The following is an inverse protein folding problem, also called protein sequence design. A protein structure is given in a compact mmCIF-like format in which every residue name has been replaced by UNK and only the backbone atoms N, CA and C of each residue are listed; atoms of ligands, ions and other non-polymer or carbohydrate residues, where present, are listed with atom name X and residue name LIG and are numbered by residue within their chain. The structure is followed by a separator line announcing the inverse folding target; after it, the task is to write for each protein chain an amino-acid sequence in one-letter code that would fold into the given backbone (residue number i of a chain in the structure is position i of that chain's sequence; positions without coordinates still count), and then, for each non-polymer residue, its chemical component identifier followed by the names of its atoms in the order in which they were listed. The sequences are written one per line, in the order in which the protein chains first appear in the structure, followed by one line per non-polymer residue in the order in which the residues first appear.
data_IF_780538449056
#
_entry.id   IF_780538449056
#
_cell.length_a   1.000
_cell.length_b   1.000
_cell.length_c   1.000
_cell.angle_alpha   90.00
_cell.angle_beta   90.00
_cell.angle_gamma   90.00
#
_symmetry.space_group_name_H-M   'P 1'
#
loop_
_entity.id
_entity.type
_entity.pdbx_description
1 polymer ?
#
# COMPACT_ATOMS: atom_id res chain seq x y z
N UNK A 1 5.93 1.01 18.42
CA UNK A 1 5.12 0.68 17.50
C UNK A 1 3.83 1.51 17.45
N UNK A 2 3.36 2.69 16.40
CA UNK A 2 2.10 3.35 16.64
C UNK A 2 0.52 2.95 16.43
N UNK A 3 0.22 1.36 17.55
CA UNK A 3 -1.03 0.81 17.53
C UNK A 3 -2.18 1.96 17.92
N UNK A 4 -2.14 3.08 17.66
CA UNK A 4 -3.63 4.01 17.95
C UNK A 4 -3.75 4.90 16.63
N UNK A 5 -2.67 4.69 15.44
CA UNK A 5 -4.02 5.74 14.51
C UNK A 5 -4.73 4.52 13.31
N UNK A 6 -4.15 2.94 13.27
CA UNK A 6 -4.90 2.24 12.51
C UNK A 6 -6.26 1.61 13.30
N UNK A 7 -6.77 2.23 14.57
CA UNK A 7 -7.44 2.48 14.89
C UNK A 7 -8.94 3.00 14.66
N UNK A 8 -8.74 4.75 14.08
CA UNK A 8 -9.47 5.54 13.87
C UNK A 8 -10.19 5.41 12.19
N UNK A 9 -9.47 4.62 11.25
CA UNK A 9 -9.95 4.11 9.91
C UNK A 9 -10.56 2.78 9.54
N UNK A 10 -10.86 2.02 10.67
CA UNK A 10 -11.14 1.01 10.69
C UNK A 10 -12.93 0.97 11.01
N UNK A 11 -13.98 1.36 9.46
CA UNK A 11 -15.56 0.92 10.02
C UNK A 11 -15.31 -0.33 10.61
N UNK A 12 -16.85 -0.59 11.43
CA UNK A 12 -16.62 -1.81 12.24
C UNK A 12 -16.68 -3.01 11.17
N UNK A 13 -15.92 -4.45 11.35
CA UNK A 13 -16.06 -5.33 10.73
C UNK A 13 -17.43 -6.31 10.84
N UNK A 14 -18.03 -5.93 11.21
CA UNK A 14 -19.78 -5.96 11.36
C UNK A 14 -20.46 -5.29 10.18
N UNK A 15 -21.02 -4.05 9.92
CA UNK A 15 -21.24 -3.77 8.90
C UNK A 15 -20.95 -4.20 7.45
N UNK A 16 -19.87 -4.76 7.42
CA UNK A 16 -19.37 -5.24 5.88
C UNK A 16 -20.05 -6.72 5.92
N UNK A 17 -20.57 -7.58 6.64
CA UNK A 17 -20.97 -8.56 6.20
C UNK A 17 -22.09 -8.66 6.78
N UNK A 18 -22.89 -7.27 6.21
CA UNK A 18 -24.34 -7.40 5.93
C UNK A 18 -24.45 -7.36 4.22
N UNK A 19 -23.52 -7.40 3.71
CA UNK A 19 -23.95 -7.40 2.23
C UNK A 19 -24.51 -8.49 1.57
N UNK A 20 -25.24 -8.53 0.65
CA UNK A 20 -25.78 -10.34 0.31
C UNK A 20 -24.81 -10.49 -0.48
N UNK A 21 -23.66 -10.52 -1.30
CA UNK A 21 -22.60 -10.53 -1.82
C UNK A 21 -21.64 -11.50 -0.99
N UNK A 22 -21.68 -10.77 0.25
CA UNK A 22 -20.51 -11.65 0.96
C UNK A 22 -20.77 -12.70 2.05
N UNK A 23 -22.42 -12.60 1.61
CA UNK A 23 -23.16 -14.32 2.28
C UNK A 23 -22.22 -15.56 1.54
N UNK A 24 -21.99 -15.39 0.48
CA UNK A 24 -21.56 -16.70 0.15
C UNK A 24 -20.07 -17.01 0.35
N UNK A 25 -19.28 -16.13 1.41
CA UNK A 25 -18.03 -15.93 2.03
C UNK A 25 -18.18 -16.53 2.95
N UNK A 26 -19.20 -16.22 3.58
CA UNK A 26 -19.95 -16.31 5.55
C UNK A 26 -18.92 -17.52 6.47
N UNK A 27 -18.89 -18.41 5.80
CA UNK A 27 -17.93 -19.83 5.92
C UNK A 27 -16.55 -19.41 6.07
N UNK A 28 -16.11 -18.94 5.14
CA UNK A 28 -14.74 -18.87 4.89
C UNK A 28 -13.82 -17.32 5.33
N UNK A 29 -14.84 -16.86 5.80
CA UNK A 29 -14.58 -15.77 6.55
C UNK A 29 -14.33 -15.88 8.35
N UNK A 30 -14.15 -16.64 8.55
CA UNK A 30 -13.85 -17.47 10.03
C UNK A 30 -12.35 -16.99 10.62
N UNK A 31 -11.85 -16.69 9.68
CA UNK A 31 -10.11 -16.53 10.46
C UNK A 31 -10.20 -15.12 10.69
N UNK A 32 -9.48 -15.14 11.79
CA UNK A 32 -9.56 -13.12 12.44
C UNK A 32 -8.11 -12.65 11.45
N UNK A 33 -7.02 -13.28 11.24
CA UNK A 33 -5.91 -12.99 10.21
C UNK A 33 -6.30 -12.27 8.80
N UNK A 34 -7.62 -13.24 8.34
CA UNK A 34 -8.14 -12.55 6.97
C UNK A 34 -8.37 -10.73 6.85
N UNK A 35 -8.61 -10.54 8.04
CA UNK A 35 -9.25 -9.04 8.49
C UNK A 35 -8.09 -8.23 8.76
N UNK A 36 -7.07 -8.82 9.25
CA UNK A 36 -6.24 -8.13 10.30
C UNK A 36 -5.21 -7.27 9.23
N UNK A 37 -4.76 -6.04 9.31
CA UNK A 37 -3.53 -5.25 8.44
C UNK A 37 -2.62 -5.62 8.71
N UNK A 38 -1.79 -6.98 8.75
CA UNK A 38 -0.07 -7.03 8.92
C UNK A 38 0.52 -7.00 7.35
N UNK A 39 1.88 -6.10 7.46
CA UNK A 39 2.86 -6.02 6.49
C UNK A 39 2.55 -7.10 5.41
N UNK A 40 2.76 -8.42 5.85
CA UNK A 40 3.24 -9.51 5.19
C UNK A 40 1.35 -9.98 4.44
N UNK A 41 0.54 -9.57 5.27
CA UNK A 41 -1.22 -9.84 4.75
C UNK A 41 -1.26 -9.35 3.80
N UNK A 42 -1.31 -7.88 3.84
CA UNK A 42 -0.87 -7.45 2.70
C UNK A 42 -0.17 -7.33 0.95
N UNK A 43 0.54 -7.50 1.60
CA UNK A 43 2.07 -8.28 0.59
C UNK A 43 1.32 -9.44 -0.46
N UNK A 44 0.67 -10.27 0.71
CA UNK A 44 0.17 -10.99 -0.04
C UNK A 44 -0.85 -11.19 -0.79
N UNK A 45 -2.14 -10.45 0.21
CA UNK A 45 -2.95 -10.11 -1.00
C UNK A 45 -3.04 -8.91 -2.15
N UNK A 46 -2.14 -8.42 -2.15
CA UNK A 46 -1.84 -7.39 -3.25
C UNK A 46 -1.19 -8.87 -4.67
N UNK A 47 -0.39 -9.42 -4.21
CA UNK A 47 -0.05 -10.24 -5.59
C UNK A 47 -0.70 -11.32 -5.76
N UNK A 48 -1.60 -11.64 -4.52
CA UNK A 48 -2.89 -12.90 -5.33
C UNK A 48 -3.54 -11.57 -6.28
N UNK A 49 -4.15 -10.59 -5.29
CA UNK A 49 -5.71 -9.95 -6.19
C UNK A 49 -4.97 -9.52 -6.80
N UNK A 50 -4.18 -9.25 -7.48
CA UNK A 50 -3.23 -8.34 -8.56
C UNK A 50 -3.31 -9.52 -9.80
N UNK A 51 -2.35 -10.77 -9.67
CA UNK A 51 -3.21 -11.82 -10.21
C UNK A 51 -4.39 -12.18 -11.11
N UNK A 52 -5.10 -12.55 -10.11
CA UNK A 52 -6.48 -12.70 -10.33
C UNK A 52 -7.14 -11.41 -11.17
N UNK A 53 -6.75 -9.86 -10.81
CA UNK A 53 -7.30 -9.17 -11.42
C UNK A 53 -7.15 -9.27 -12.97
N UNK A 54 -5.78 -9.78 -13.38
CA UNK A 54 -5.71 -10.03 -14.65
C UNK A 54 -6.18 -11.23 -15.46
N UNK A 55 -6.39 -12.51 -14.43
CA UNK A 55 -7.23 -13.53 -15.53
C UNK A 55 -9.02 -13.05 -15.23
N UNK A 56 -9.68 -12.81 -16.94
CA UNK A 56 -10.35 -12.55 -17.15
C UNK A 56 -11.60 -13.45 -16.95
N UNK A 57 -11.70 -13.84 -15.82
CA UNK A 57 -13.20 -14.96 -15.61
C UNK A 57 -14.19 -14.57 -15.27
N UNK A 58 -15.36 -14.89 -15.29
CA UNK A 58 -16.18 -14.73 -14.65
C UNK A 58 -15.88 -15.36 -12.68
N UNK A 59 -16.38 -14.33 -12.53
CA UNK A 59 -16.39 -14.75 -11.05
C UNK A 59 -14.92 -14.83 -10.42
N UNK A 60 -13.96 -14.04 -11.04
CA UNK A 60 -12.86 -13.33 -10.36
C UNK A 60 -13.00 -13.66 -8.79
N UNK A 61 -13.83 -12.67 -8.43
CA UNK A 61 -13.94 -12.48 -6.83
C UNK A 61 -13.65 -13.45 -6.13
N UNK A 62 -14.43 -14.96 -6.29
CA UNK A 62 -14.19 -16.28 -6.20
C UNK A 62 -12.40 -16.57 -5.73
N UNK A 63 -12.35 -16.26 -7.34
CA UNK A 63 -10.79 -16.70 -7.76
C UNK A 63 -9.68 -15.96 -6.60
N UNK A 64 -9.43 -15.04 -6.08
CA UNK A 64 -9.16 -13.71 -5.55
C UNK A 64 -9.20 -14.31 -3.94
N UNK A 65 -10.49 -14.39 -3.75
CA UNK A 65 -10.55 -15.05 -2.51
C UNK A 65 -9.87 -16.39 -2.46
N UNK A 66 -10.47 -17.43 -3.12
CA UNK A 66 -9.93 -19.11 -2.86
C UNK A 66 -8.13 -18.47 -2.79
N UNK A 67 -7.29 -18.09 -4.26
CA UNK A 67 -6.04 -17.57 -3.37
C UNK A 67 -5.24 -16.98 -1.91
N UNK A 68 -6.52 -16.13 -2.00
CA UNK A 68 -6.02 -15.21 -0.72
C UNK A 68 -6.06 -16.11 0.98
N UNK A 69 -7.17 -16.89 0.73
CA UNK A 69 -6.95 -17.91 2.13
C UNK A 69 -5.82 -18.66 2.24
N UNK A 70 -5.25 -19.76 1.70
CA UNK A 70 -4.17 -20.38 1.80
C UNK A 70 -2.68 -19.40 1.68
N UNK A 71 -2.47 -18.13 1.03
CA UNK A 71 -1.85 -17.38 1.69
C UNK A 71 -1.91 -16.76 2.41
N UNK A 72 -2.83 -16.73 3.35
CA UNK A 72 -3.53 -16.10 4.35
C UNK A 72 -3.35 -14.19 4.05
N UNK A 73 -3.51 -14.05 2.89
CA UNK A 73 -3.51 -12.51 3.22
C UNK A 73 -5.15 -12.31 3.37
N UNK A 74 -4.82 -10.51 3.42
CA UNK A 74 -5.95 -9.73 3.82
C UNK A 74 -6.78 -9.59 2.66
N UNK A 75 -8.25 -10.32 3.07
CA UNK A 75 -8.88 -11.03 1.95
C UNK A 75 -10.02 -9.48 1.07
N UNK A 76 -10.53 -8.04 2.04
CA UNK A 76 -10.56 -7.33 1.71
C UNK A 76 -9.74 -6.69 0.85
N UNK A 77 -8.72 -6.08 0.76
CA UNK A 77 -7.61 -5.77 0.01
C UNK A 77 -7.43 -7.27 -1.81
N UNK A 78 -7.90 -8.23 -0.94
CA UNK A 78 -7.20 -8.65 -2.65
C UNK A 78 -8.66 -9.18 -3.52
N UNK A 79 -9.50 -8.88 -2.59
CA UNK A 79 -11.19 -8.59 -3.43
C UNK A 79 -11.09 -7.45 -4.00
N UNK A 80 -10.92 -6.06 -3.04
CA UNK A 80 -10.70 -4.86 -4.21
C UNK A 80 -9.65 -4.49 -4.38
N UNK A 81 -9.13 -5.67 -5.56
CA UNK A 81 -7.78 -5.08 -6.08
C UNK A 81 -8.59 -6.08 -7.54
N UNK A 82 -9.39 -6.70 -7.18
CA UNK A 82 -9.53 -7.19 -8.56
C UNK A 82 -11.06 -6.38 -9.11
N UNK A 83 -11.42 -5.38 -7.78
CA UNK A 83 -12.53 -4.27 -8.25
C UNK A 83 -11.65 -2.92 -9.47
N UNK A 84 -10.52 -3.03 -9.34
CA UNK A 84 -9.48 -2.09 -9.86
C UNK A 84 -9.68 -2.26 -11.42
N UNK A 85 -10.17 -3.93 -11.86
CA UNK A 85 -10.02 -3.94 -13.48
C UNK A 85 -11.40 -3.37 -14.06
N UNK A 86 -11.97 -2.39 -13.70
CA UNK A 86 -13.05 -1.55 -14.29
C UNK A 86 -13.07 -1.36 -15.23
N UNK A 87 -14.10 -1.46 -16.49
CA UNK A 87 -14.42 -0.83 -17.45
C UNK A 87 -13.41 0.25 -18.31
N UNK A 88 -12.90 0.81 -17.31
CA UNK A 88 -11.99 2.12 -17.74
C UNK A 88 -10.47 1.59 -18.17
N UNK A 89 -9.96 0.64 -17.20
CA UNK A 89 -9.02 -0.10 -17.09
C UNK A 89 -8.71 -1.48 -17.53
N UNK A 90 -9.80 -2.30 -18.50
CA UNK A 90 -9.88 -3.41 -19.11
C UNK A 90 -9.17 -3.33 -20.78
N UNK A 91 -9.90 -2.32 -21.03
CA UNK A 91 -8.90 -1.93 -22.69
C UNK A 91 -7.00 -2.32 -22.70
N UNK A 92 -6.41 -1.35 -21.65
CA UNK A 92 -5.13 -1.82 -21.61
C UNK A 92 -4.97 -2.61 -21.32
N UNK A 93 -5.21 -3.36 -20.21
CA UNK A 93 -5.16 -4.88 -19.93
C UNK A 93 -5.54 -5.30 -20.98
N UNK A 94 -6.32 -5.83 -21.58
CA UNK A 94 -6.74 -6.81 -22.38
C UNK A 94 -5.68 -6.75 -23.72
N UNK A 95 -5.05 -5.45 -24.04
CA UNK A 95 -4.00 -5.11 -24.88
C UNK A 95 -2.64 -5.66 -24.32
N UNK A 96 -2.20 -5.09 -23.22
CA UNK A 96 -1.05 -5.39 -22.83
C UNK A 96 -1.13 -7.72 -22.78
N UNK A 97 -2.20 -8.17 -22.25
CA UNK A 97 -1.97 -9.56 -22.20
C UNK A 97 -1.83 -10.15 -23.25
N UNK A 98 -3.17 -9.61 -24.15
CA UNK A 98 -2.99 -10.52 -25.54
C UNK A 98 -1.60 -10.16 -26.26
N UNK A 99 -1.00 -9.06 -26.75
CA UNK A 99 0.76 -8.55 -27.05
C UNK A 99 1.16 -9.34 -26.66
N UNK A 100 1.40 -9.88 -24.95
CA UNK A 100 2.58 -10.40 -24.25
C UNK A 100 2.14 -12.31 -24.87
N UNK A 101 0.68 -12.57 -24.67
CA UNK A 101 0.44 -13.96 -25.06
C UNK A 101 0.90 -14.39 -27.19
N UNK A 102 -0.14 -13.71 -27.56
CA UNK A 102 0.20 -13.24 -29.09
C UNK A 102 1.74 -13.64 -29.41
N UNK A 103 3.15 -12.77 -28.55
CA UNK A 103 4.18 -12.68 -28.57
C UNK A 103 4.95 -13.82 -28.00
N UNK A 104 4.47 -14.51 -27.22
CA UNK A 104 5.20 -16.12 -26.33
C UNK A 104 4.40 -17.22 -27.46
N UNK A 105 3.16 -16.80 -28.02
CA UNK A 105 3.17 -18.17 -29.33
C UNK A 105 3.32 -17.61 -30.45
N UNK A 106 4.38 -16.67 -30.61
CA UNK A 106 4.33 -16.58 -32.26
C UNK A 106 3.00 -16.72 -33.44
N UNK A 107 2.53 -15.79 -32.67
CA UNK A 107 1.14 -16.02 -33.58
C UNK A 107 1.17 -15.01 -34.35
N UNK A 108 0.93 -15.44 -36.17
CA UNK A 108 1.19 -13.70 -37.34
C UNK A 108 0.19 -13.20 -36.58
N UNK A 109 0.18 -11.69 -37.29
CA UNK A 109 -0.48 -10.85 -37.22
C UNK A 109 -1.47 -10.94 -38.05
N UNK A 110 -3.13 -11.33 -37.77
CA UNK A 110 -4.23 -11.33 -38.86
C UNK A 110 -4.53 -10.20 -39.06
N UNK A 111 -5.10 -10.24 -40.06
CA UNK A 111 -5.72 -9.47 -41.15
C UNK A 111 -7.37 -9.21 -40.46
N UNK A 112 -7.93 -8.40 -40.53
CA UNK A 112 -9.49 -8.41 -40.41
C UNK A 112 -9.89 -9.30 -41.83
N UNK A 113 -10.66 -9.58 -41.69
CA UNK A 113 -11.75 -10.13 -42.92
C UNK A 113 -12.81 -8.67 -43.37
N UNK A 114 -12.88 -8.75 -44.69
CA UNK A 114 -13.88 -7.55 -45.03
C UNK A 114 -15.36 -7.81 -44.68
N UNK A 115 -15.63 -9.07 -44.28
CA UNK A 115 -16.91 -9.61 -43.94
C UNK A 115 -16.90 -10.43 -42.33
N UNK A 116 -17.50 -9.56 -41.58
CA UNK A 116 -17.75 -10.22 -40.18
C UNK A 116 -18.57 -11.15 -39.73
N UNK A 117 -18.58 -12.43 -40.31
CA UNK A 117 -19.71 -13.21 -39.92
C UNK A 117 -20.10 -13.82 -38.83
N UNK A 118 -21.12 -14.58 -38.20
CA UNK A 118 -20.72 -15.27 -36.80
C UNK A 118 -19.98 -16.35 -37.07
N UNK A 119 -19.66 -16.77 -37.76
CA UNK A 119 -18.93 -18.19 -37.92
C UNK A 119 -17.48 -17.61 -37.71
N UNK A 120 -16.95 -17.02 -38.44
CA UNK A 120 -15.79 -16.28 -38.37
C UNK A 120 -15.48 -16.05 -37.09
N UNK A 121 -16.81 -15.16 -36.35
CA UNK A 121 -16.08 -13.94 -34.72
C UNK A 121 -16.32 -15.98 -34.02
N UNK A 122 -16.73 -16.66 -34.10
CA UNK A 122 -16.62 -17.93 -33.20
C UNK A 122 -15.17 -18.51 -33.26
N UNK A 123 -14.44 -19.08 -34.53
CA UNK A 123 -13.48 -19.14 -34.79
C UNK A 123 -11.83 -18.40 -34.45
N UNK A 124 -12.33 -16.97 -34.41
CA UNK A 124 -11.40 -15.96 -33.91
C UNK A 124 -11.53 -16.06 -32.33
N UNK A 125 -12.79 -16.24 -31.96
CA UNK A 125 -12.83 -16.41 -30.36
C UNK A 125 -12.06 -17.32 -30.16
N UNK A 126 -11.99 -18.62 -30.84
CA UNK A 126 -11.50 -19.87 -30.51
C UNK A 126 -10.14 -19.84 -30.73
N UNK A 127 -9.74 -19.16 -31.24
CA UNK A 127 -7.84 -18.28 -31.82
C UNK A 127 -7.25 -17.25 -30.23
N UNK A 128 -8.19 -16.80 -30.04
CA UNK A 128 -7.66 -15.33 -29.56
C UNK A 128 -8.00 -15.88 -27.81
N UNK A 129 -8.68 -16.52 -27.29
CA UNK A 129 -8.68 -16.87 -26.00
C UNK A 129 -7.11 -17.64 -25.47
N UNK A 130 -6.86 -18.62 -25.82
CA UNK A 130 -5.20 -19.11 -26.04
C UNK A 130 -4.53 -18.29 -25.75
N UNK A 131 -3.67 -17.47 -26.55
CA UNK A 131 -2.67 -16.36 -26.12
C UNK A 131 -2.89 -15.37 -24.96
N UNK A 132 -4.38 -15.25 -24.96
CA UNK A 132 -5.24 -13.86 -24.33
C UNK A 132 -4.99 -14.63 -22.75
N UNK A 133 -5.25 -15.99 -22.80
CA UNK A 133 -5.08 -16.31 -21.14
C UNK A 133 -3.69 -16.80 -20.79
N UNK A 134 -2.65 -16.88 -21.76
CA UNK A 134 -1.42 -17.58 -21.36
C UNK A 134 -0.84 -15.91 -21.03
N UNK A 135 -1.01 -14.88 -21.71
CA UNK A 135 -0.63 -13.41 -21.51
C UNK A 135 -1.42 -13.06 -20.31
N UNK A 136 -2.42 -12.97 -19.69
CA UNK A 136 -2.95 -12.88 -18.70
C UNK A 136 -2.54 -13.62 -17.28
N UNK A 137 -1.69 -15.03 -17.61
CA UNK A 137 -0.94 -15.34 -16.67
C UNK A 137 0.25 -15.16 -16.20
N UNK A 138 0.87 -15.06 -17.24
CA UNK A 138 2.12 -14.40 -17.10
C UNK A 138 2.28 -13.37 -16.58
N UNK A 139 1.27 -11.84 -17.02
CA UNK A 139 1.33 -10.55 -16.86
C UNK A 139 1.05 -10.63 -15.24
N UNK A 140 -0.36 -11.70 -15.04
CA UNK A 140 -0.80 -11.92 -13.65
C UNK A 140 0.42 -12.43 -12.62
N UNK A 141 1.41 -13.17 -13.11
CA UNK A 141 2.37 -13.60 -12.11
C UNK A 141 3.64 -12.70 -11.99
N UNK A 142 4.23 -12.11 -13.31
CA UNK A 142 4.75 -10.91 -13.02
C UNK A 142 4.18 -10.14 -12.40
N UNK A 143 3.46 -9.28 -12.76
CA UNK A 143 2.59 -8.17 -11.83
C UNK A 143 2.45 -8.30 -10.31
N UNK A 144 2.16 -9.55 -10.26
CA UNK A 144 1.58 -10.05 -8.88
C UNK A 144 3.11 -10.48 -7.88
N UNK A 145 3.83 -10.66 -7.98
CA UNK A 145 5.32 -10.94 -7.65
C UNK A 145 5.80 -9.29 -7.84
N UNK A 146 6.17 -8.50 -8.40
CA UNK A 146 5.87 -6.94 -8.46
C UNK A 146 5.50 -6.24 -7.49
N UNK A 147 3.62 -7.02 -7.20
CA UNK A 147 3.07 -5.95 -6.02
C UNK A 147 3.39 -6.36 -4.99
N UNK A 148 4.19 -7.84 -4.64
CA UNK A 148 4.52 -8.34 -3.49
C UNK A 148 5.83 -7.35 -3.22
N UNK A 149 6.57 -7.50 -4.05
CA UNK A 149 8.32 -6.70 -3.74
C UNK A 149 7.64 -5.48 -3.39
N UNK A 150 6.86 -4.42 -3.90
CA UNK A 150 6.44 -2.91 -4.30
C UNK A 150 5.72 -2.74 -2.85
N UNK A 151 5.10 -3.32 -2.76
CA UNK A 151 4.48 -3.48 -1.02
C UNK A 151 5.46 -3.67 0.06
N UNK A 152 6.24 -4.54 0.40
CA UNK A 152 7.73 -4.36 1.00
C UNK A 152 8.10 -3.80 0.95
N UNK A 153 8.78 -3.00 -0.02
CA UNK A 153 9.84 -1.88 -0.38
C UNK A 153 9.04 -0.75 0.02
N UNK A 154 7.68 -0.21 -0.13
CA UNK A 154 7.17 0.83 0.53
C UNK A 154 6.78 0.64 2.00
N UNK A 155 7.07 -0.33 2.38
CA UNK A 155 6.76 -0.53 3.88
C UNK A 155 8.11 -0.52 5.00
N UNK A 156 9.17 -0.67 3.97
CA UNK A 156 10.69 -0.60 4.19
C UNK A 156 10.89 1.20 4.97
N UNK A 157 10.52 1.87 3.34
CA UNK A 157 10.79 3.06 2.95
C UNK A 157 9.59 3.89 3.68
N UNK A 158 8.37 3.61 3.94
CA UNK A 158 7.91 4.06 5.04
C UNK A 158 7.84 4.03 6.32
N UNK A 159 8.73 2.80 6.88
CA UNK A 159 8.79 2.97 8.58
C UNK A 159 10.21 3.63 8.80
N UNK A 160 11.16 3.55 7.42
CA UNK A 160 12.24 4.39 7.58
C UNK A 160 12.58 5.95 7.92
N UNK A 161 11.26 6.26 6.86
CA UNK A 161 10.84 7.69 6.75
C UNK A 161 10.63 7.96 8.14
N UNK A 162 9.22 7.27 8.57
CA UNK A 162 8.62 7.60 9.91
C UNK A 162 9.67 7.86 11.05
N UNK A 163 10.76 6.92 11.41
CA UNK A 163 12.13 6.97 12.31
C UNK A 163 12.99 8.05 12.11
N UNK A 164 13.09 8.89 10.95
CA UNK A 164 13.77 9.74 10.30
C UNK A 164 12.88 11.03 10.87
N UNK A 165 11.68 10.83 10.27
CA UNK A 165 10.43 11.58 11.09
C UNK A 165 10.63 11.72 12.58
N UNK A 166 10.65 11.09 13.26
CA UNK A 166 11.11 10.92 14.87
C UNK A 166 12.24 11.58 15.49
N UNK A 167 13.50 11.37 14.78
CA UNK A 167 14.85 11.86 15.09
C UNK A 167 14.95 13.24 15.04
N UNK A 168 14.56 13.87 13.83
CA UNK A 168 14.36 15.05 13.59
C UNK A 168 13.42 15.97 14.23
N UNK A 169 12.78 15.03 15.09
CA UNK A 169 11.80 15.81 16.23
C UNK A 169 12.61 16.21 17.60
N UNK A 170 13.09 14.65 18.05
CA UNK A 170 13.92 14.49 19.31
C UNK A 170 15.47 15.44 19.20
N UNK A 171 15.87 15.69 17.95
CA UNK A 171 17.02 16.28 17.95
C UNK A 171 16.46 17.83 17.65
N UNK A 172 15.51 18.66 17.56
CA UNK A 172 14.93 19.64 17.62
C UNK A 172 14.50 20.09 18.73
N UNK A 173 13.58 19.07 19.86
CA UNK A 173 13.48 19.17 21.13
C UNK A 173 15.20 19.74 22.52
N UNK A 174 16.07 18.71 21.95
CA UNK A 174 16.72 18.78 22.66
C UNK A 174 18.28 20.17 22.22
N UNK A 175 17.93 20.96 20.73
CA UNK A 175 18.52 21.81 20.74
C UNK A 175 17.84 22.87 20.73
N UNK A 176 16.65 23.04 21.13
CA UNK A 176 15.96 24.49 21.89
C UNK A 176 16.30 24.25 22.87
N UNK A 177 15.91 22.74 23.70
CA UNK A 177 16.21 23.18 25.55
C UNK A 177 17.71 23.30 25.86
N UNK A 178 18.56 23.09 24.87
CA UNK A 178 20.23 23.60 25.05
C UNK A 178 20.56 25.10 24.78
N UNK A 179 19.74 25.63 24.10
CA UNK A 179 19.55 26.99 23.85
C UNK A 179 18.92 27.93 25.04
N UNK A 180 17.67 27.29 25.65
CA UNK A 180 17.22 27.93 26.30
C UNK A 180 17.83 27.61 28.16
N UNK A 181 18.14 26.76 28.26
CA UNK A 181 19.28 27.08 29.23
C UNK A 181 20.68 27.67 28.84
N UNK A 182 21.44 27.74 27.91
CA UNK A 182 22.43 28.94 27.82
C UNK A 182 22.17 29.89 28.00
N UNK A 183 20.66 30.71 27.35
CA UNK A 183 20.04 31.91 27.44
C UNK A 183 19.94 32.16 29.17
N UNK A 184 19.60 30.77 29.85
CA UNK A 184 19.16 31.12 31.40
C UNK A 184 20.66 31.44 31.87
N UNK A 185 21.54 31.03 31.79
CA UNK A 185 22.75 30.86 32.34
C UNK A 185 23.70 32.10 32.42
N UNK A 186 23.53 32.59 30.77
CA UNK A 186 23.83 33.94 30.69
C UNK A 186 23.10 35.36 31.27
N UNK A 187 22.04 35.17 31.35
CA UNK A 187 21.17 35.96 32.09
C UNK A 187 21.93 35.87 33.85
N UNK A 188 21.89 34.99 34.37
CA UNK A 188 22.50 34.50 35.07
C UNK A 188 23.44 35.24 35.86
N UNK A 189 24.02 35.00 34.89
CA UNK A 189 25.77 35.54 34.79
C UNK A 189 25.72 37.44 34.87
N UNK A 190 25.42 37.79 34.30
CA UNK A 190 24.96 39.09 33.84
C UNK A 190 24.63 39.44 35.03
N UNK A 191 23.16 39.25 35.53
CA UNK A 191 22.96 39.76 37.01
C UNK A 191 23.67 39.49 37.84
N UNK A 192 24.39 38.80 37.99
CA UNK A 192 25.58 38.50 39.37
C UNK A 192 26.50 39.48 39.02
N UNK A 193 26.90 39.64 38.07
CA UNK A 193 27.96 40.70 37.86
C UNK A 193 27.39 42.13 38.42
N UNK A 194 26.58 42.59 37.81
CA UNK A 194 25.98 43.69 37.67
C UNK A 194 25.60 43.79 39.10
N UNK A 195 24.86 42.39 40.04
CA UNK A 195 24.61 42.89 41.51
C UNK A 195 25.82 43.22 42.67
N UNK A 196 26.81 42.65 42.01
CA UNK A 196 28.16 42.60 42.89
C UNK A 196 28.83 43.82 41.87
N UNK A 197 29.19 44.50 41.39
CA UNK A 197 29.62 45.79 40.49
C UNK A 197 28.20 46.72 41.77
N UNK A 198 27.18 46.86 41.84
CA UNK A 198 26.35 47.60 42.56
C UNK A 198 26.67 47.14 44.48
N UNK A 199 27.13 46.00 44.00
CA UNK A 199 27.62 46.14 45.94
C UNK A 199 28.99 46.99 46.42
N UNK A 200 29.86 46.69 45.23
CA UNK A 200 31.32 47.13 45.04
C UNK A 200 31.17 48.82 45.12
N UNK A 201 30.01 49.21 44.62
CA UNK A 201 30.03 50.57 44.14
C UNK A 201 29.48 51.16 45.76
N UNK A 202 28.79 50.50 46.67
CA UNK A 202 27.26 50.82 47.79
C UNK A 202 28.79 50.79 48.85
N UNK A 203 29.82 50.00 48.54
CA UNK A 203 30.72 49.56 49.82
C UNK A 203 31.84 50.90 49.44
N UNK A 204 31.88 51.35 48.10
CA UNK A 204 33.30 52.18 48.46
C UNK A 204 32.31 54.13 48.84
N UNK A 205 30.62 54.00 48.87
CA UNK A 205 30.32 54.84 49.37
C UNK A 205 30.36 54.91 50.85
N UNK A 206 30.87 53.74 52.01
CA UNK A 206 30.60 53.41 52.91
C UNK A 206 31.66 53.55 54.27
N UNK A 207 32.89 54.20 53.22
CA UNK A 207 33.94 54.58 54.19
C UNK A 207 34.38 55.78 53.96
N UNK A 208 34.40 56.74 54.94
CA UNK A 208 34.05 58.34 54.74
C UNK A 208 35.27 59.13 54.46
#
# INVERSE_FOLDING_TARGET
MPRRLFKRYMPDPTSIREHKSLRFFGKLLHDPNLWHLNRHSVARAMGVGLFAALIPIPMQMLLAAALAIPVRGNLPIAVSLVWLTNPLTMPPVFFVTYMTGAWLMQVPPRTLPEEITVDWVTDQLATIWQPFLLGSVVCGVVLGVLAYFTTMGYWRWWVGRQWRRRQCRCSRTHAATADQQADAQHIEQRGGHQHEADRRTNADIRHP
#
